data_IF_470359955334
#
_entry.id   IF_470359955334
#
_cell.length_a   1.000
_cell.length_b   1.000
_cell.length_c   1.000
_cell.angle_alpha   90.00
_cell.angle_beta   90.00
_cell.angle_gamma   90.00
#
_symmetry.space_group_name_H-M   'P 1'
#
loop_
_entity.id
_entity.type
_entity.pdbx_description
1 polymer ?
#
# COMPACT_ATOMS: atom_id res chain seq x y z
N UNK A 1 -17.18 20.80 4.79
CA UNK A 1 -16.29 20.19 3.90
C UNK A 1 -17.53 19.14 3.05
N UNK A 2 -18.41 19.79 2.44
CA UNK A 2 -19.58 18.69 1.52
C UNK A 2 -19.91 17.71 1.16
N UNK A 3 -19.94 16.70 1.97
CA UNK A 3 -19.41 15.25 0.97
C UNK A 3 -21.03 15.72 0.21
N UNK A 4 -20.41 15.13 -1.14
CA UNK A 4 -20.78 15.11 -2.27
C UNK A 4 -21.57 13.34 -2.47
N UNK A 5 -22.42 13.12 -2.53
CA UNK A 5 -23.24 11.82 -2.09
C UNK A 5 -22.53 11.20 -3.31
N UNK A 6 -22.11 10.15 -2.86
CA UNK A 6 -21.03 9.54 -3.75
C UNK A 6 -22.03 8.73 -4.68
N UNK A 7 -22.05 9.12 -6.59
CA UNK A 7 -21.83 8.20 -6.79
C UNK A 7 -21.54 7.00 -6.65
N UNK A 8 -22.05 5.56 -7.03
CA UNK A 8 -21.79 4.36 -6.97
C UNK A 8 -20.83 4.34 -8.52
N UNK A 9 -19.77 4.28 -7.89
CA UNK A 9 -18.66 4.25 -9.19
C UNK A 9 -18.26 2.72 -9.38
N UNK A 10 -19.02 2.50 -10.07
CA UNK A 10 -19.01 0.77 -10.58
C UNK A 10 -18.46 0.24 -11.97
N UNK A 11 -18.24 -0.50 -12.65
CA UNK A 11 -17.10 -1.20 -13.43
C UNK A 11 -18.40 -0.19 -14.96
N UNK A 12 -19.40 0.17 -15.10
CA UNK A 12 -19.65 0.84 -15.94
C UNK A 12 -19.91 2.07 -16.13
N UNK A 13 -19.40 2.26 -14.56
CA UNK A 13 -19.00 4.37 -15.22
C UNK A 13 -18.42 4.54 -16.06
N UNK A 14 -18.59 5.38 -17.06
CA UNK A 14 -17.99 6.13 -18.13
C UNK A 14 -16.25 6.40 -17.92
N UNK A 15 -16.22 7.05 -16.67
CA UNK A 15 -14.76 7.16 -16.48
C UNK A 15 -13.77 5.79 -16.86
N UNK A 16 -14.59 4.98 -17.17
CA UNK A 16 -13.47 3.77 -17.58
C UNK A 16 -13.24 2.95 -18.95
N UNK A 17 -14.56 3.71 -19.34
CA UNK A 17 -14.33 3.70 -21.17
C UNK A 17 -13.78 4.71 -21.88
N UNK A 18 -14.22 5.70 -21.52
CA UNK A 18 -13.62 7.51 -21.99
C UNK A 18 -12.74 7.84 -21.61
N UNK A 19 -11.81 8.04 -22.07
CA UNK A 19 -10.09 8.54 -22.09
C UNK A 19 -10.62 10.57 -21.42
N UNK A 20 -11.74 10.93 -22.13
CA UNK A 20 -11.43 12.33 -21.54
C UNK A 20 -12.26 12.60 -20.17
N UNK A 21 -13.18 11.48 -20.12
CA UNK A 21 -13.72 11.62 -18.91
C UNK A 21 -12.56 10.83 -17.51
N UNK A 22 -11.89 9.81 -17.76
CA UNK A 22 -10.87 9.58 -17.01
C UNK A 22 -9.94 10.36 -16.70
N UNK A 23 -9.31 11.40 -17.99
CA UNK A 23 -8.57 12.34 -18.10
C UNK A 23 -9.42 13.78 -17.24
N UNK A 24 -10.13 14.11 -16.71
CA UNK A 24 -10.79 14.83 -15.97
C UNK A 24 -11.51 14.38 -14.74
N UNK A 25 -11.89 13.24 -14.56
CA UNK A 25 -11.60 12.48 -12.92
C UNK A 25 -10.36 12.71 -12.17
N UNK A 26 -9.18 12.47 -13.22
CA UNK A 26 -7.88 12.36 -12.59
C UNK A 26 -7.53 13.74 -12.18
N UNK A 27 -7.67 14.70 -13.16
CA UNK A 27 -7.61 16.55 -13.00
C UNK A 27 -7.80 16.46 -11.67
N UNK A 28 -9.67 16.20 -11.29
CA UNK A 28 -10.29 16.64 -10.46
C UNK A 28 -9.91 16.38 -8.96
N UNK A 29 -9.37 14.95 -9.18
CA UNK A 29 -8.54 14.07 -7.84
C UNK A 29 -7.52 14.80 -7.34
N UNK A 30 -6.28 15.14 -8.17
CA UNK A 30 -5.15 15.78 -8.35
C UNK A 30 -5.37 16.85 -7.42
N UNK A 31 -5.98 17.52 -8.35
CA UNK A 31 -6.42 19.06 -8.66
C UNK A 31 -7.12 20.47 -7.69
N UNK A 32 -7.99 19.69 -7.55
CA UNK A 32 -9.63 19.63 -7.27
C UNK A 32 -9.77 21.16 -8.25
N UNK A 33 -9.69 21.49 -9.20
CA UNK A 33 -10.32 22.34 -10.26
C UNK A 33 -9.02 23.79 -10.44
N UNK A 34 -7.43 23.62 -9.64
CA UNK A 34 -6.92 24.44 -9.76
C UNK A 34 -5.27 23.55 -10.24
N UNK A 35 -5.26 23.48 -10.87
CA UNK A 35 -3.67 23.11 -11.16
C UNK A 35 -2.46 23.51 -10.90
N UNK A 36 -1.53 22.83 -10.14
CA UNK A 36 -0.26 23.28 -9.71
C UNK A 36 0.64 22.91 -10.92
N UNK A 37 1.68 23.37 -11.08
CA UNK A 37 2.95 22.77 -11.52
C UNK A 37 3.74 21.72 -10.95
N UNK A 38 3.93 20.61 -11.61
CA UNK A 38 4.92 19.66 -10.70
C UNK A 38 5.91 19.76 -10.89
N UNK A 39 6.55 20.67 -11.51
CA UNK A 39 8.07 21.12 -11.50
C UNK A 39 8.63 22.28 -10.68
N UNK A 40 8.23 23.24 -10.39
CA UNK A 40 7.95 24.40 -9.68
C UNK A 40 7.24 24.73 -9.24
N UNK A 41 5.92 24.22 -8.46
CA UNK A 41 5.32 24.41 -7.63
C UNK A 41 4.11 25.71 -7.94
N UNK A 42 4.60 26.34 -8.98
CA UNK A 42 3.71 27.82 -9.35
C UNK A 42 2.00 27.18 -10.21
N UNK A 43 1.08 27.73 -9.40
CA UNK A 43 -0.74 28.30 -10.05
C UNK A 43 -0.89 28.72 -11.20
N UNK A 44 0.64 29.63 -11.88
CA UNK A 44 0.40 30.45 -13.29
C UNK A 44 0.44 29.25 -14.26
N UNK A 45 -0.38 28.51 -14.73
CA UNK A 45 -0.30 27.33 -15.20
C UNK A 45 -1.58 28.14 -16.19
N UNK A 46 -1.78 27.43 -17.55
CA UNK A 46 -2.98 27.57 -18.66
C UNK A 46 -2.85 26.02 -19.15
N UNK A 47 -4.29 25.78 -19.37
CA UNK A 47 -4.56 24.33 -20.14
C UNK A 47 -4.16 24.95 -21.27
N UNK A 48 -3.24 23.66 -22.64
CA UNK A 48 -3.25 23.91 -23.67
C UNK A 48 -3.92 23.56 -24.86
N UNK A 49 -4.80 24.44 -25.55
CA UNK A 49 -5.92 23.70 -26.87
C UNK A 49 -5.32 22.97 -27.92
N UNK A 50 -6.21 22.49 -28.62
CA UNK A 50 -5.92 21.39 -30.07
C UNK A 50 -6.26 20.29 -29.74
N UNK A 51 -6.18 19.28 -30.65
CA UNK A 51 -6.32 17.51 -31.27
C UNK A 51 -5.18 17.09 -30.17
N UNK A 52 -3.72 17.67 -30.59
CA UNK A 52 -2.85 17.57 -30.47
C UNK A 52 -2.15 17.72 -28.82
N UNK A 53 -2.94 18.16 -28.29
CA UNK A 53 -2.33 19.05 -27.19
C UNK A 53 -3.26 18.64 -25.94
N UNK A 54 -4.15 18.05 -26.04
CA UNK A 54 -5.46 17.63 -25.07
C UNK A 54 -4.57 16.72 -23.91
N UNK A 55 -5.08 17.13 -22.67
CA UNK A 55 -4.92 17.34 -21.55
C UNK A 55 -3.17 17.61 -20.47
N UNK A 56 -2.94 18.17 -21.59
CA UNK A 56 -1.36 19.41 -21.82
C UNK A 56 -1.78 20.59 -21.20
N UNK A 57 -0.83 21.09 -20.21
CA UNK A 57 -0.73 21.62 -18.96
C UNK A 57 0.63 22.80 -19.63
N UNK A 58 0.42 24.24 -20.06
CA UNK A 58 1.84 24.82 -19.89
C UNK A 58 2.12 25.71 -18.91
N UNK A 59 3.04 25.05 -18.02
CA UNK A 59 3.75 26.60 -16.58
C UNK A 59 4.20 27.71 -16.95
N UNK A 60 3.61 28.90 -16.80
CA UNK A 60 4.17 30.06 -17.46
C UNK A 60 5.20 30.91 -17.01
N UNK A 61 5.54 29.82 -15.66
CA UNK A 61 6.55 30.66 -14.92
C UNK A 61 7.87 30.27 -15.58
N UNK A 62 7.84 28.17 -15.18
CA UNK A 62 9.22 27.84 -15.85
C UNK A 62 9.24 27.14 -16.64
N UNK A 63 7.67 27.41 -17.93
CA UNK A 63 7.78 27.35 -19.52
C UNK A 63 7.93 25.47 -19.75
N UNK A 64 7.83 24.96 -18.62
CA UNK A 64 7.77 23.52 -18.43
C UNK A 64 6.18 23.16 -19.26
N UNK A 65 6.48 21.95 -19.70
CA UNK A 65 4.69 21.18 -20.24
C UNK A 65 4.49 20.11 -19.33
N UNK A 66 3.29 19.82 -18.57
CA UNK A 66 3.06 18.78 -17.97
C UNK A 66 1.75 18.50 -18.13
N UNK A 67 1.29 17.10 -17.85
CA UNK A 67 0.05 16.61 -18.22
C UNK A 67 -0.03 16.18 -16.51
N UNK A 68 -1.87 15.56 -16.15
CA UNK A 68 -1.85 14.91 -15.02
C UNK A 68 -1.05 13.55 -14.82
N UNK A 69 -0.22 12.91 -15.71
CA UNK A 69 0.49 12.18 -15.53
C UNK A 69 1.86 12.71 -14.87
N UNK A 70 2.21 14.03 -15.23
CA UNK A 70 3.97 14.52 -14.62
C UNK A 70 3.85 14.19 -13.25
N UNK A 71 4.69 13.60 -12.83
CA UNK A 71 5.62 13.94 -11.06
C UNK A 71 4.68 12.62 -10.37
N UNK A 72 3.85 11.65 -11.01
CA UNK A 72 2.71 10.82 -10.40
C UNK A 72 3.30 8.93 -10.85
N UNK A 73 3.18 8.24 -10.32
CA UNK A 73 3.43 6.60 -10.66
C UNK A 73 2.68 6.48 -11.84
N UNK A 74 2.12 7.43 -12.74
CA UNK A 74 1.23 7.37 -14.38
C UNK A 74 2.23 7.63 -14.68
N UNK A 75 3.01 8.24 -14.68
CA UNK A 75 4.78 9.30 -15.62
C UNK A 75 5.15 8.42 -16.61
N UNK A 76 5.06 8.88 -17.77
CA UNK A 76 5.99 8.12 -18.80
C UNK A 76 5.01 6.26 -19.27
N UNK A 77 3.93 6.12 -19.01
CA UNK A 77 3.26 5.00 -19.24
C UNK A 77 2.30 4.96 -20.27
N UNK A 78 2.26 4.56 -21.20
CA UNK A 78 1.46 4.31 -22.20
C UNK A 78 0.18 3.56 -22.26
N UNK A 79 0.17 3.12 -21.00
CA UNK A 79 -1.37 2.80 -20.83
C UNK A 79 -2.59 4.05 -20.47
N UNK A 80 -3.53 3.67 -21.08
CA UNK A 80 -4.59 5.16 -21.31
C UNK A 80 -5.01 5.42 -19.96
N UNK A 81 -5.59 5.94 -19.38
CA UNK A 81 -5.83 6.82 -17.70
C UNK A 81 -6.81 5.87 -17.89
N UNK A 82 -8.10 5.72 -18.62
CA UNK A 82 -9.27 4.96 -18.08
C UNK A 82 -9.03 3.32 -17.83
N UNK A 83 -7.94 2.78 -18.66
CA UNK A 83 -7.08 1.54 -17.92
C UNK A 83 -6.60 2.00 -16.87
N UNK A 84 -6.21 2.67 -16.48
CA UNK A 84 -5.28 3.62 -15.24
C UNK A 84 -6.35 3.22 -14.26
N UNK A 85 -7.47 3.71 -14.24
CA UNK A 85 -8.92 4.24 -13.06
C UNK A 85 -9.45 2.84 -12.78
N UNK A 86 -9.66 2.35 -14.24
CA UNK A 86 -10.23 0.39 -14.06
C UNK A 86 -9.29 -0.35 -13.36
N UNK A 87 -7.98 -0.45 -13.52
CA UNK A 87 -7.16 -1.68 -12.71
C UNK A 87 -6.63 -0.78 -11.33
N UNK A 88 -6.80 0.58 -11.14
CA UNK A 88 -6.67 1.04 -9.49
C UNK A 88 -7.88 0.43 -8.94
N UNK A 89 -9.44 0.73 -9.62
CA UNK A 89 -10.89 0.84 -8.76
C UNK A 89 -11.07 -0.87 -9.02
N UNK A 90 -10.67 -1.90 -9.71
CA UNK A 90 -10.08 -3.52 -9.25
C UNK A 90 -9.24 -3.75 -8.13
N UNK A 91 -8.09 -3.32 -8.30
CA UNK A 91 -7.25 -3.25 -6.97
C UNK A 91 -8.16 -2.52 -6.00
N UNK A 92 -8.30 -1.80 -5.59
CA UNK A 92 -9.28 -1.47 -4.16
C UNK A 92 -10.51 -2.15 -4.32
N UNK A 93 -10.97 -2.77 -5.23
CA UNK A 93 -12.40 -3.23 -5.03
C UNK A 93 -11.97 -4.92 -4.32
N UNK A 94 -11.14 -5.59 -4.20
CA UNK A 94 -10.19 -6.79 -3.86
C UNK A 94 -9.89 -6.96 -2.95
N UNK A 95 -10.78 -7.48 -2.23
CA UNK A 95 -10.19 -7.84 -0.72
C UNK A 95 -9.15 -8.95 -0.32
N UNK A 96 -8.73 -9.75 -1.48
CA UNK A 96 -7.66 -11.08 -1.44
C UNK A 96 -6.46 -10.15 -2.34
N UNK A 97 -6.52 -9.39 -3.03
CA UNK A 97 -5.33 -8.96 -4.35
C UNK A 97 -5.90 -9.49 -5.64
N UNK A 98 -5.21 -9.21 -6.52
CA UNK A 98 -5.43 -9.14 -7.99
C UNK A 98 -4.32 -9.92 -8.89
N UNK A 99 -4.26 -11.04 -9.69
CA UNK A 99 -3.08 -11.57 -9.89
C UNK A 99 -2.86 -10.83 -11.56
N UNK A 100 -1.53 -10.41 -11.73
CA UNK A 100 -1.33 -9.46 -12.67
C UNK A 100 -1.61 -10.29 -13.76
N UNK A 101 -2.02 -11.94 -14.07
CA UNK A 101 -2.61 -12.41 -14.72
C UNK A 101 -4.23 -12.00 -15.56
N UNK A 102 -4.49 -11.70 -14.44
CA UNK A 102 -5.51 -11.84 -14.03
C UNK A 102 -6.33 -10.36 -14.89
N UNK A 103 -5.65 -9.35 -13.75
CA UNK A 103 -5.58 -7.59 -14.68
C UNK A 103 -5.23 -8.21 -16.06
N UNK A 104 -4.60 -8.39 -16.59
CA UNK A 104 -4.10 -8.31 -18.06
C UNK A 104 -5.54 -8.64 -18.73
N UNK A 105 -5.86 -9.41 -18.54
CA UNK A 105 -7.13 -10.28 -19.48
C UNK A 105 -8.40 -9.14 -19.25
N UNK A 106 -8.28 -9.16 -17.80
CA UNK A 106 -9.61 -7.72 -17.68
C UNK A 106 -9.32 -6.58 -18.57
N UNK A 107 -8.18 -5.48 -17.88
CA UNK A 107 -8.13 -4.61 -19.28
C UNK A 107 -7.64 -4.68 -20.61
N UNK A 108 -7.60 -6.04 -21.27
CA UNK A 108 -7.00 -5.49 -22.12
C UNK A 108 -5.72 -5.41 -22.47
N UNK A 109 -4.12 -5.50 -21.76
CA UNK A 109 -3.40 -5.53 -21.72
C UNK A 109 -2.57 -6.65 -21.83
N UNK A 110 -0.85 -6.79 -21.67
CA UNK A 110 -0.41 -8.15 -21.66
C UNK A 110 0.21 -8.21 -20.33
N UNK A 111 0.50 -9.22 -20.74
CA UNK A 111 1.16 -9.92 -18.55
C UNK A 111 2.03 -9.01 -18.27
N UNK A 112 3.06 -8.51 -18.93
CA UNK A 112 4.18 -7.76 -18.24
C UNK A 112 3.83 -6.29 -18.24
N UNK A 113 2.87 -5.77 -18.89
CA UNK A 113 2.14 -4.43 -18.78
C UNK A 113 1.22 -4.20 -17.37
N UNK A 114 0.31 -5.17 -17.21
CA UNK A 114 -0.57 -5.54 -16.52
C UNK A 114 0.57 -5.69 -14.65
N UNK A 115 1.85 -6.26 -14.45
CA UNK A 115 2.20 -6.47 -13.86
C UNK A 115 3.01 -5.43 -13.59
N UNK A 116 3.80 -4.69 -14.00
CA UNK A 116 4.69 -3.31 -14.12
C UNK A 116 3.25 -2.32 -13.28
N UNK A 117 2.00 -2.57 -14.02
CA UNK A 117 0.85 -1.65 -13.64
C UNK A 117 0.42 -1.63 -12.05
N UNK A 118 0.45 -2.91 -12.20
CA UNK A 118 0.02 -3.44 -10.73
C UNK A 118 0.85 -3.36 -9.47
N UNK A 119 2.46 -3.46 -9.70
CA UNK A 119 3.37 -2.73 -8.74
C UNK A 119 3.65 -0.84 -8.69
N UNK A 120 3.17 -0.31 -9.42
CA UNK A 120 3.16 1.02 -10.14
C UNK A 120 1.63 1.68 -8.97
N UNK A 121 0.18 0.62 -9.20
CA UNK A 121 -0.77 1.06 -7.99
C UNK A 121 -0.36 0.70 -6.85
N UNK A 122 0.56 -0.51 -6.70
CA UNK A 122 1.22 -0.80 -5.05
C UNK A 122 2.09 0.07 -4.45
N UNK A 123 2.89 1.20 -5.63
CA UNK A 123 4.05 1.72 -4.74
C UNK A 123 2.72 3.40 -4.60
N UNK A 124 1.65 3.48 -5.46
CA UNK A 124 0.34 5.00 -4.91
C UNK A 124 -0.26 4.19 -3.32
N UNK A 125 -0.32 2.74 -3.50
CA UNK A 125 -0.62 2.45 -2.58
C UNK A 125 0.06 2.84 -1.38
N UNK A 126 1.28 2.60 -0.92
CA UNK A 126 1.95 3.09 0.05
C UNK A 126 2.33 4.64 0.41
N UNK A 127 1.68 5.44 -0.28
CA UNK A 127 1.52 6.80 -0.45
C UNK A 127 0.56 7.13 -0.28
N UNK A 128 -0.42 6.30 0.04
CA UNK A 128 -1.88 6.44 0.74
C UNK A 128 -2.00 6.10 1.93
N UNK A 129 -0.71 5.17 2.62
CA UNK A 129 -0.99 4.44 3.90
C UNK A 129 -0.69 6.12 5.01
N UNK A 130 -1.10 5.68 5.78
CA UNK A 130 -0.76 6.68 6.82
C UNK A 130 1.19 6.99 7.11
N UNK A 131 1.34 7.66 7.29
CA UNK A 131 2.70 8.48 8.00
C UNK A 131 2.90 8.99 9.28
N UNK A 132 4.28 8.84 9.90
CA UNK A 132 4.37 9.03 11.37
C UNK A 132 3.85 7.89 12.52
N UNK A 133 4.29 8.45 13.76
CA UNK A 133 4.37 7.36 14.60
C UNK A 133 3.02 6.78 15.15
N UNK A 134 2.55 5.61 15.74
CA UNK A 134 1.46 4.81 15.63
C UNK A 134 1.55 5.14 17.42
N UNK A 135 0.52 4.85 17.53
CA UNK A 135 0.19 5.09 19.06
C UNK A 135 0.11 6.41 19.69
N UNK A 136 0.37 6.40 20.83
CA UNK A 136 0.44 8.10 22.14
C UNK A 136 0.16 7.52 23.08
N UNK A 137 0.14 8.76 24.30
CA UNK A 137 -0.23 8.67 25.50
C UNK A 137 -1.58 8.20 25.48
N UNK A 138 -1.75 6.76 26.48
CA UNK A 138 -2.89 6.06 26.84
C UNK A 138 -3.19 4.83 26.02
N UNK A 139 -2.91 5.14 24.50
CA UNK A 139 -2.71 4.25 23.61
C UNK A 139 -2.15 2.82 23.53
N UNK A 140 -2.62 1.64 22.75
CA UNK A 140 -1.73 0.64 22.77
C UNK A 140 -1.33 -0.23 21.16
N UNK A 141 -0.40 -0.04 20.62
CA UNK A 141 0.13 -0.53 19.83
C UNK A 141 0.57 -2.38 19.88
N UNK A 142 0.07 -3.09 19.11
CA UNK A 142 0.13 -4.45 18.80
C UNK A 142 1.36 -4.49 17.89
N UNK A 143 2.51 -5.29 18.35
CA UNK A 143 3.48 -5.67 17.56
C UNK A 143 3.23 -7.60 17.05
N UNK A 144 3.76 -7.95 16.09
CA UNK A 144 4.04 -9.20 15.58
C UNK A 144 4.57 -9.89 14.49
N UNK A 145 5.10 -10.74 14.09
CA UNK A 145 5.64 -11.34 13.23
C UNK A 145 5.06 -12.28 12.19
N UNK A 146 5.27 -12.87 11.09
CA UNK A 146 4.62 -13.41 10.09
C UNK A 146 6.07 -13.74 9.19
N UNK A 147 5.77 -15.23 8.91
CA UNK A 147 6.68 -15.46 7.55
C UNK A 147 5.70 -15.99 6.53
N UNK A 148 6.70 -15.08 5.39
CA UNK A 148 5.90 -15.64 3.76
C UNK A 148 6.65 -16.89 3.30
N UNK A 149 6.29 -17.97 2.65
CA UNK A 149 7.07 -18.80 1.70
C UNK A 149 6.40 -19.74 1.62
N UNK A 150 7.09 -21.17 0.64
CA UNK A 150 6.31 -22.24 0.62
C UNK A 150 6.58 -23.41 1.85
N UNK A 151 5.89 -24.29 2.09
CA UNK A 151 5.81 -25.44 3.16
C UNK A 151 7.19 -26.04 2.53
N UNK A 152 8.42 -26.23 3.70
CA UNK A 152 9.39 -27.54 3.62
C UNK A 152 9.31 -28.68 3.31
N UNK A 153 8.12 -29.58 3.25
CA UNK A 153 7.69 -30.61 2.98
C UNK A 153 7.01 -30.70 1.44
N UNK A 154 6.89 -29.18 0.46
CA UNK A 154 6.60 -29.72 -0.62
C UNK A 154 8.01 -29.63 -1.64
N UNK A 155 9.10 -29.69 -0.95
CA UNK A 155 10.01 -30.13 -1.86
C UNK A 155 11.11 -30.45 -1.18
N UNK A 156 10.67 -32.47 -1.95
CA UNK A 156 11.33 -33.08 -1.32
C UNK A 156 12.70 -33.72 -1.73
N UNK A 157 13.11 -32.95 -2.60
CA UNK A 157 14.37 -33.33 -3.27
C UNK A 157 15.33 -31.47 -2.95
N UNK A 158 14.89 -30.60 -2.68
CA UNK A 158 15.67 -29.28 -2.87
C UNK A 158 15.61 -28.61 -1.53
N UNK A 159 16.37 -27.94 -0.98
CA UNK A 159 16.96 -27.24 0.12
C UNK A 159 15.38 -26.07 0.38
N UNK A 160 14.82 -26.54 1.51
CA UNK A 160 13.53 -25.34 1.51
C UNK A 160 13.85 -23.79 1.25
N UNK A 161 13.05 -23.12 0.47
CA UNK A 161 13.19 -21.72 0.38
C UNK A 161 13.45 -21.23 1.36
N UNK A 162 14.58 -19.89 1.84
CA UNK A 162 14.16 -18.95 3.25
C UNK A 162 12.47 -18.06 3.25
N UNK A 163 12.05 -18.60 4.23
CA UNK A 163 11.27 -17.91 4.51
C UNK A 163 11.37 -16.27 4.71
N UNK A 164 10.78 -15.38 4.05
CA UNK A 164 10.54 -13.83 4.81
C UNK A 164 10.32 -13.28 5.48
N UNK A 165 10.65 -12.75 6.45
CA UNK A 165 9.81 -12.51 7.84
C UNK A 165 9.03 -10.80 7.29
N UNK A 166 8.09 -10.88 7.98
CA UNK A 166 7.07 -9.84 7.94
C UNK A 166 6.63 -9.24 9.02
N UNK A 167 6.99 -7.89 9.80
CA UNK A 167 6.89 -7.77 11.09
C UNK A 167 5.16 -6.64 10.96
N UNK A 168 4.17 -6.67 11.27
CA UNK A 168 3.26 -6.02 11.10
C UNK A 168 2.59 -4.75 12.82
N UNK A 169 2.30 -4.01 12.65
CA UNK A 169 2.22 -2.88 13.94
C UNK A 169 0.92 -2.69 13.60
N UNK A 170 0.37 -2.78 14.89
CA UNK A 170 -1.38 -2.50 14.49
C UNK A 170 -1.66 -1.60 16.01
N UNK A 171 -2.01 -0.51 15.58
CA UNK A 171 -3.05 0.58 16.33
C UNK A 171 -4.07 0.31 16.57
N UNK A 172 -4.64 0.23 17.85
CA UNK A 172 -5.93 -0.94 18.19
C UNK A 172 -6.59 0.31 18.52
N UNK A 173 -6.38 1.84 18.61
CA UNK A 173 -7.63 2.44 18.86
C UNK A 173 -8.28 2.85 17.34
N UNK A 174 -7.29 3.19 16.56
CA UNK A 174 -7.37 3.70 15.15
C UNK A 174 -7.73 2.25 13.85
N UNK A 175 -7.31 1.31 14.48
CA UNK A 175 -7.08 0.36 13.94
C UNK A 175 -6.40 -0.10 12.57
N UNK A 176 -5.59 0.80 12.97
CA UNK A 176 -4.34 1.15 11.36
C UNK A 176 -3.28 0.18 10.95
N UNK A 177 -3.24 -0.51 10.57
CA UNK A 177 -1.89 -1.36 10.51
C UNK A 177 -0.57 -1.16 9.36
N UNK A 178 0.32 -1.47 10.19
CA UNK A 178 1.99 -1.14 9.16
C UNK A 178 2.77 -2.07 8.97
N UNK A 179 2.83 -2.90 7.97
CA UNK A 179 3.87 -4.24 8.01
C UNK A 179 4.79 -3.57 7.07
N UNK A 180 5.74 -4.36 7.48
CA UNK A 180 7.57 -3.78 7.05
C UNK A 180 8.28 -5.53 6.69
N UNK A 181 8.81 -5.67 5.82
CA UNK A 181 9.47 -6.81 5.43
C UNK A 181 10.76 -6.35 6.10
N UNK A 182 11.01 -7.50 6.89
CA UNK A 182 12.93 -7.53 7.52
C UNK A 182 13.69 -8.65 7.23
N UNK A 183 14.78 -8.54 6.63
CA UNK A 183 15.75 -9.36 6.20
C UNK A 183 15.97 -10.64 7.28
N UNK A 184 16.31 -10.10 8.46
CA UNK A 184 16.23 -11.21 9.76
C UNK A 184 15.34 -10.93 10.73
N UNK A 185 14.41 -11.73 11.53
CA UNK A 185 13.99 -11.59 12.65
C UNK A 185 14.87 -11.63 13.96
N UNK A 186 15.67 -10.40 14.46
CA UNK A 186 16.47 -10.47 15.14
C UNK A 186 16.11 -9.20 16.15
N UNK A 187 16.47 -9.29 17.29
CA UNK A 187 16.48 -8.09 18.14
C UNK A 187 16.61 -6.43 17.82
N UNK A 188 17.80 -6.72 17.22
CA UNK A 188 18.21 -4.95 16.54
C UNK A 188 17.78 -4.35 15.77
N UNK A 189 17.02 -5.29 14.39
CA UNK A 189 16.53 -4.78 13.13
C UNK A 189 15.10 -4.64 13.68
N UNK A 190 14.40 -5.36 14.11
CA UNK A 190 12.94 -4.92 15.41
C UNK A 190 12.61 -3.78 16.21
N UNK A 191 13.84 -3.99 17.21
CA UNK A 191 13.82 -2.45 17.24
C UNK A 191 13.98 -1.31 17.06
N UNK A 192 15.16 -1.11 15.65
CA UNK A 192 15.00 -0.10 14.99
C UNK A 192 13.54 0.02 14.50
N UNK A 193 13.15 -0.44 13.78
CA UNK A 193 11.68 -0.63 13.49
C UNK A 193 10.74 -0.08 13.75
N UNK A 194 10.62 -0.80 15.45
CA UNK A 194 9.31 -0.25 16.43
C UNK A 194 9.55 0.68 16.90
N UNK A 195 11.00 1.40 17.21
CA UNK A 195 11.07 2.40 18.16
C UNK A 195 10.78 3.74 17.09
N UNK A 196 11.44 3.29 15.66
CA UNK A 196 10.92 4.56 14.63
C UNK A 196 9.77 4.61 14.29
N UNK A 197 8.55 3.83 14.54
CA UNK A 197 7.57 3.76 13.81
C UNK A 197 6.08 4.13 15.20
N UNK A 198 6.67 3.76 16.59
CA UNK A 198 5.80 3.81 17.42
C UNK A 198 6.06 4.60 18.54
N UNK A 199 4.99 5.94 18.66
CA UNK A 199 5.58 6.93 19.92
C UNK A 199 5.46 5.96 21.65
N UNK A 200 6.83 6.09 22.50
CA UNK A 200 7.38 5.86 23.01
C UNK A 200 6.63 5.96 24.39
N UNK A 201 5.57 6.73 24.79
CA UNK A 201 4.40 6.88 25.31
C UNK A 201 3.40 5.75 25.39
N UNK A 202 3.09 4.83 24.56
CA UNK A 202 2.31 3.69 23.84
C UNK A 202 2.66 2.28 24.87
N UNK A 203 1.50 1.86 25.24
CA UNK A 203 1.75 0.73 25.40
C UNK A 203 2.01 -0.40 24.13
N UNK A 204 3.30 -1.00 24.47
CA UNK A 204 3.75 -1.89 23.68
C UNK A 204 3.15 -3.57 24.04
N UNK A 205 2.33 -3.81 22.99
CA UNK A 205 2.01 -5.58 23.46
C UNK A 205 2.24 -6.49 22.24
N UNK A 206 2.96 -6.96 22.37
CA UNK A 206 3.62 -8.43 21.93
C UNK A 206 3.17 -10.32 22.23
N UNK A 207 3.96 -11.06 21.79
CA UNK A 207 4.05 -12.44 22.04
C UNK A 207 5.21 -12.30 22.67
N UNK A 208 5.21 -13.45 23.12
CA UNK A 208 6.46 -13.87 24.39
C UNK A 208 7.67 -14.19 24.24
N UNK A 209 8.43 -13.79 22.77
CA UNK A 209 9.24 -13.79 22.09
C UNK A 209 10.49 -12.85 22.67
N UNK A 210 11.94 -13.56 22.71
CA UNK A 210 12.97 -12.94 23.32
C UNK A 210 13.08 -11.83 23.35
N UNK A 211 12.85 -11.61 21.90
CA UNK A 211 13.48 -10.31 20.90
C UNK A 211 12.98 -8.66 21.26
N UNK A 212 11.74 -9.29 22.06
CA UNK A 212 11.14 -8.04 22.74
C UNK A 212 11.06 -7.75 24.09
N UNK A 213 11.52 -8.72 24.72
CA UNK A 213 12.04 -8.18 26.14
C UNK A 213 12.60 -6.91 26.70
N UNK A 214 13.69 -6.62 25.59
CA UNK A 214 14.59 -5.40 26.25
C UNK A 214 13.91 -4.40 25.43
N UNK A 215 13.69 -4.33 24.40
CA UNK A 215 12.55 -3.32 23.73
C UNK A 215 11.29 -2.96 24.26
N UNK A 216 10.62 -3.64 25.76
CA UNK A 216 9.23 -3.23 25.59
C UNK A 216 9.97 -2.32 26.87
N UNK A 217 11.19 -2.02 27.47
CA UNK A 217 11.67 -1.33 28.77
C UNK A 217 11.61 0.02 28.12
N UNK A 218 11.72 0.32 26.74
CA UNK A 218 11.57 1.58 26.48
C UNK A 218 10.41 2.32 25.86
N UNK A 219 9.48 1.82 26.16
CA UNK A 219 7.95 2.02 25.98
C UNK A 219 6.90 2.69 27.11
N UNK A 220 6.28 3.41 27.61
CA UNK A 220 5.51 3.42 29.25
C UNK A 220 4.87 2.49 29.92
N UNK A 221 4.31 1.66 28.89
CA UNK A 221 4.24 -0.17 29.39
C UNK A 221 4.55 -1.21 28.43
N UNK A 222 4.52 -2.20 28.71
CA UNK A 222 4.86 -3.67 27.73
C UNK A 222 4.10 -4.36 28.36
N UNK A 223 3.13 -5.15 27.84
CA UNK A 223 2.36 -6.22 27.71
C UNK A 223 2.60 -7.38 26.67
N UNK A 224 2.58 -8.31 27.29
CA UNK A 224 3.31 -9.89 26.67
C UNK A 224 2.13 -10.68 27.04
N UNK A 225 1.69 -10.80 25.81
CA UNK A 225 0.48 -12.34 25.80
C UNK A 225 1.18 -13.81 25.43
N UNK A 226 0.88 -14.59 26.18
CA UNK A 226 1.27 -15.74 25.90
C UNK A 226 0.28 -17.08 25.34
N UNK A 227 1.07 -16.84 23.68
CA UNK A 227 -0.55 -17.81 22.88
C UNK A 227 -0.08 -19.36 23.13
N UNK A 228 1.34 -19.25 23.78
CA UNK A 228 1.71 -21.31 23.96
C UNK A 228 1.08 -21.84 25.07
N UNK A 229 0.85 -20.98 25.98
CA UNK A 229 -0.24 -21.27 27.32
C UNK A 229 -1.68 -21.60 27.07
N UNK A 230 -2.52 -21.04 25.61
CA UNK A 230 -3.93 -21.01 25.10
C UNK A 230 -4.36 -19.69 26.23
N UNK A 231 -3.61 -18.55 26.39
CA UNK A 231 -3.60 -17.57 26.57
C UNK A 231 -4.31 -16.63 25.60
N UNK A 232 -5.05 -16.17 25.34
CA UNK A 232 -6.27 -15.94 24.10
C UNK A 232 -6.66 -14.08 24.33
N UNK A 233 -6.52 -13.74 25.61
CA UNK A 233 -6.69 -12.68 26.62
C UNK A 233 -6.35 -12.87 28.18
N UNK A 234 -5.77 -11.66 28.60
CA UNK A 234 -5.36 -11.45 29.79
C UNK A 234 -6.33 -10.22 30.18
N UNK A 235 -6.67 -10.00 31.31
CA UNK A 235 -7.35 -8.91 31.93
C UNK A 235 -8.40 -8.24 31.00
N UNK A 236 -9.16 -9.25 30.34
CA UNK A 236 -10.01 -8.59 28.79
C UNK A 236 -9.24 -7.61 27.45
N UNK A 237 -8.49 -7.12 28.09
CA UNK A 237 -7.57 -5.68 27.32
C UNK A 237 -6.42 -6.34 26.74
N UNK A 238 -5.58 -7.06 27.12
CA UNK A 238 -4.74 -7.94 26.66
C UNK A 238 -4.62 -8.82 25.97
N UNK A 239 -4.21 -8.70 24.64
CA UNK A 239 -4.73 -9.69 23.28
C UNK A 239 -3.37 -9.27 22.36
N UNK A 240 -3.14 -10.12 21.30
CA UNK A 240 -3.19 -10.00 20.07
C UNK A 240 -3.67 -10.42 18.66
N UNK A 241 -4.95 -10.50 19.28
CA UNK A 241 -5.97 -10.98 18.24
C UNK A 241 -6.37 -9.73 17.13
N UNK A 242 -5.81 -9.21 17.00
CA UNK A 242 -5.80 -7.95 15.57
C UNK A 242 -4.55 -8.08 15.26
N UNK A 243 -3.58 -8.37 15.09
CA UNK A 243 -1.99 -8.88 14.22
C UNK A 243 -2.65 -10.29 13.93
N UNK A 244 -3.19 -11.29 14.61
CA UNK A 244 -3.43 -12.34 14.22
C UNK A 244 -4.55 -12.30 12.98
N UNK A 245 -5.55 -11.29 12.88
CA UNK A 245 -6.65 -11.47 12.17
C UNK A 245 -6.07 -10.45 10.98
N UNK A 246 -5.13 -9.58 10.98
CA UNK A 246 -4.85 -8.87 9.87
C UNK A 246 -3.92 -9.81 8.99
N UNK A 247 -2.99 -10.82 10.16
CA UNK A 247 -2.37 -12.01 9.35
C UNK A 247 -2.96 -13.17 8.32
N UNK A 248 -3.93 -13.14 9.21
CA UNK A 248 -5.05 -14.43 8.17
C UNK A 248 -5.73 -13.63 7.30
N UNK A 249 -5.69 -12.18 6.83
CA UNK A 249 -5.66 -11.61 5.73
C UNK A 249 -5.47 -12.02 4.70
N UNK A 250 -3.52 -11.45 5.25
CA UNK A 250 -2.59 -11.65 4.47
C UNK A 250 -2.48 -12.59 3.94
N UNK A 251 -2.24 -13.76 4.53
CA UNK A 251 -2.02 -14.80 3.86
C UNK A 251 -3.27 -15.48 2.82
N UNK A 252 -4.20 -15.38 3.45
CA UNK A 252 -5.43 -15.74 2.39
C UNK A 252 -4.97 -14.78 1.08
N UNK A 253 -4.39 -13.87 1.11
CA UNK A 253 -4.27 -13.21 -0.25
C UNK A 253 -2.80 -13.69 -0.89
N UNK A 254 -1.70 -14.45 0.02
CA UNK A 254 -0.76 -14.81 -0.16
C UNK A 254 -0.61 -16.03 -1.20
N UNK A 255 -1.49 -16.78 -0.35
CA UNK A 255 -1.75 -18.80 -0.68
C UNK A 255 -2.58 -18.41 -1.93
N UNK A 256 -3.98 -17.60 -1.64
CA UNK A 256 -5.11 -17.88 -2.54
C UNK A 256 -4.94 -16.82 -4.19
N UNK A 257 -3.99 -15.84 -3.93
CA UNK A 257 -3.73 -15.42 -5.07
C UNK A 257 -2.76 -15.09 -5.62
N UNK A 258 -1.93 -14.72 -4.75
CA UNK A 258 -0.13 -14.26 -5.27
C UNK A 258 0.42 -15.30 -5.42
N UNK A 259 0.31 -16.56 -4.74
CA UNK A 259 1.05 -17.74 -4.55
C UNK A 259 3.15 -17.54 -3.86
N UNK A 260 3.43 -16.93 -4.80
CA UNK A 260 4.80 -16.62 -4.80
C UNK A 260 5.24 -14.79 -4.79
N UNK A 261 6.06 -14.35 -4.15
CA UNK A 261 5.84 -13.19 -3.82
C UNK A 261 7.57 -12.65 -2.95
N UNK A 262 8.39 -12.40 -4.41
CA UNK A 262 9.74 -12.40 -4.16
C UNK A 262 9.86 -11.26 -3.39
N UNK A 263 11.39 -11.33 -2.56
CA UNK A 263 11.75 -10.26 -1.68
C UNK A 263 12.14 -8.76 -1.89
N UNK A 264 12.53 -8.78 -2.98
CA UNK A 264 12.82 -7.25 -4.02
C UNK A 264 11.01 -6.69 -4.04
N UNK A 265 10.04 -7.29 -3.87
CA UNK A 265 8.73 -6.89 -4.30
C UNK A 265 7.94 -6.90 -3.07
N UNK A 266 8.60 -8.05 -1.91
CA UNK A 266 6.92 -8.11 -0.72
C UNK A 266 6.72 -6.52 0.09
N UNK A 267 7.56 -5.57 0.39
CA UNK A 267 7.12 -4.31 1.02
C UNK A 267 5.93 -4.22 0.61
N UNK A 268 6.60 -3.91 -1.27
CA UNK A 268 4.93 -3.42 -1.85
C UNK A 268 3.37 -3.90 -1.86
N UNK A 269 3.99 -5.58 -1.24
CA UNK A 269 2.66 -6.31 -1.06
C UNK A 269 2.20 -5.83 0.14
N UNK A 270 2.72 -5.72 1.21
CA UNK A 270 2.67 -4.97 2.70
C UNK A 270 2.11 -4.27 2.63
N UNK A 271 2.14 -3.38 1.74
CA UNK A 271 1.89 -2.15 1.53
C UNK A 271 0.35 -1.84 1.02
N UNK A 272 -0.03 -2.65 0.00
CA UNK A 272 -1.24 -3.23 -0.48
C UNK A 272 -2.61 -3.79 0.73
N UNK A 273 -1.67 -4.73 1.45
CA UNK A 273 -2.38 -5.10 2.46
C UNK A 273 -2.80 -4.34 3.79
N UNK A 274 -2.11 -3.32 3.86
CA UNK A 274 -2.21 -2.34 5.23
C UNK A 274 -2.95 -1.32 4.52
N UNK A 275 -2.50 -0.97 3.36
CA UNK A 275 -3.81 -0.02 2.87
C UNK A 275 -5.70 -0.58 3.11
N UNK A 276 -5.41 -1.70 2.44
CA UNK A 276 -6.68 -2.54 1.99
C UNK A 276 -7.34 -2.50 3.80
N UNK A 277 -6.85 -2.93 4.79
CA UNK A 277 -6.68 -3.24 6.19
C UNK A 277 -7.20 -1.75 6.80
N UNK A 278 -6.69 -0.21 6.76
CA UNK A 278 -6.87 0.62 7.02
C UNK A 278 -7.72 1.26 6.22
N UNK A 279 -8.17 0.91 5.05
CA UNK A 279 -9.62 2.01 4.43
C UNK A 279 -10.67 0.92 4.40
N UNK A 280 -10.67 -0.17 5.06
CA UNK A 280 -11.81 -1.40 5.35
C UNK A 280 -13.24 -0.96 5.72
N UNK A 281 -13.45 0.39 5.81
CA UNK A 281 -14.45 1.48 6.39
C UNK A 281 -15.14 2.23 4.89
N UNK A 282 -14.24 2.42 3.91
CA UNK A 282 -14.22 3.06 2.82
C UNK A 282 -15.24 2.22 1.71
N UNK A 283 -15.58 3.11 1.04
CA UNK A 283 -16.44 2.53 -0.10
C UNK A 283 -15.10 2.15 -1.73
N UNK A 284 -15.17 1.15 -2.43
CA UNK A 284 -13.97 0.95 -3.53
C UNK A 284 -14.16 1.88 -4.06
N UNK A 285 -14.93 2.55 -4.59
CA UNK A 285 -14.54 4.12 -5.48
C UNK A 285 -13.56 5.31 -4.21
N UNK A 286 -14.08 5.32 -2.57
CA UNK A 286 -13.19 6.52 -2.24
C UNK A 286 -12.06 5.54 -1.82
N UNK A 287 -11.71 4.19 -1.71
CA UNK A 287 -10.09 3.57 -1.44
C UNK A 287 -9.74 3.51 -2.69
N UNK A 288 -10.19 3.63 -3.92
CA UNK A 288 -9.25 4.08 -5.12
C UNK A 288 -9.19 5.53 -5.68
N UNK A 289 -10.02 6.53 -5.32
CA UNK A 289 -9.48 7.98 -4.98
C UNK A 289 -8.12 8.19 -4.00
N UNK A 290 -7.72 7.54 -3.11
CA UNK A 290 -7.23 7.66 -1.56
C UNK A 290 -6.13 6.67 -2.63
N UNK A 291 -5.59 5.70 -3.03
CA UNK A 291 -4.84 5.77 -4.24
C UNK A 291 -4.40 6.18 -5.61
N UNK A 292 -5.20 7.10 -6.04
CA UNK A 292 -4.88 8.15 -6.66
C UNK A 292 -4.01 8.91 -6.59
N UNK A 293 -4.45 9.46 -5.19
CA UNK A 293 -3.60 10.85 -4.10
C UNK A 293 -2.29 10.52 -3.37
N UNK A 294 -2.45 9.17 -3.31
CA UNK A 294 -1.28 8.52 -2.69
C UNK A 294 -0.11 8.19 -3.96
N UNK A 295 -0.74 8.53 -5.48
CA UNK A 295 0.69 7.90 -6.17
C UNK A 295 0.77 9.42 -6.78
N UNK A 296 0.77 10.23 -6.30
CA UNK A 296 1.41 12.03 -6.30
C UNK A 296 2.86 12.05 -5.77
N UNK A 297 3.76 12.45 -6.46
CA UNK A 297 5.03 12.84 -5.50
C UNK A 297 5.70 11.71 -5.92
N UNK A 298 5.57 10.25 -6.20
CA UNK A 298 5.70 9.06 -6.94
C UNK A 298 5.87 8.72 -7.81
N UNK A 299 7.52 7.94 -8.25
CA UNK A 299 7.44 6.57 -9.31
C UNK A 299 8.05 5.39 -9.06
N UNK A 300 7.78 4.67 -10.14
CA UNK A 300 8.75 3.70 -10.24
C UNK A 300 9.11 3.36 -11.26
N UNK A 301 10.40 3.15 -11.45
CA UNK A 301 10.99 2.58 -13.05
C UNK A 301 10.83 1.33 -13.03
N UNK A 302 10.93 0.77 -14.37
CA UNK A 302 11.24 -0.54 -14.45
C UNK A 302 12.76 -0.89 -14.40
N UNK A 303 13.12 -1.46 -13.47
CA UNK A 303 14.91 -2.11 -13.71
C UNK A 303 14.97 -3.56 -13.64
N UNK A 304 16.16 -3.54 -14.76
CA UNK A 304 15.88 -5.03 -14.49
C UNK A 304 16.87 -5.81 -14.01
N UNK A 305 16.32 -6.35 -13.26
CA UNK A 305 17.06 -7.33 -12.06
C UNK A 305 18.43 -7.66 -12.31
N UNK A 306 18.65 -8.18 -13.11
CA UNK A 306 20.28 -8.38 -14.26
C UNK A 306 21.15 -7.27 -14.17
N UNK A 307 20.42 -6.28 -13.67
CA UNK A 307 21.52 -4.82 -13.55
C UNK A 307 21.12 -4.00 -12.06
N UNK A 308 20.63 -4.56 -10.99
CA UNK A 308 21.33 -4.35 -10.00
C UNK A 308 22.68 -5.01 -9.23
N UNK A 309 23.67 -5.28 -9.77
CA UNK A 309 24.57 -5.63 -9.70
C UNK A 309 25.60 -5.59 -9.93
N UNK A 310 25.53 -3.56 -10.16
CA UNK A 310 27.03 -3.06 -10.57
C UNK A 310 27.26 -1.57 -9.78
#
# INVERSE_FOLDING_TARGET
MGHIPGMDINITNPIFHDEAKATAHIEAERWNGEPVCPHCGSLGVRKMGGKTQAGMFLCNDCRDKFTVRTGTVMERSHVPLRKWLLATHIMAASKKGMSAAQMGRMIGVSYKTAWFLCHRIREAMEGANPTGPMGGEGKSVEADETYVGGKAKNRAHRKPAKKKAVVSLIDRETGMARSFQVANVNAKDVRSLIVTNIDRASTLQTDKSHIYFQLGKEFAHHSVVNHGAGEYARNGFEHSNTAENFFSIFKRGVIGTYHHMSEAHLGRYCAEFDLRYNTRDLTDAERANEILRGGIGRRLTYRRTDKLAA
#
